data_IF_656666511768
#
_entry.id   IF_656666511768
#
_cell.length_a   1.000
_cell.length_b   1.000
_cell.length_c   1.000
_cell.angle_alpha   90.00
_cell.angle_beta   90.00
_cell.angle_gamma   90.00
#
_symmetry.space_group_name_H-M   'P 1'
#
loop_
_entity.id
_entity.type
_entity.pdbx_description
1 polymer ?
#
# COMPACT_ATOMS: atom_id res chain seq x y z
N UNK A 1 5.61 -16.95 21.70
CA UNK A 1 6.24 -15.89 20.76
C UNK A 1 7.77 -15.35 21.76
N UNK A 2 8.48 -15.44 20.43
CA UNK A 2 10.06 -15.18 20.79
C UNK A 2 10.13 -13.76 20.81
N UNK A 3 11.10 -13.26 20.90
CA UNK A 3 11.60 -11.55 20.76
C UNK A 3 11.34 -11.60 19.33
N UNK A 4 11.88 -12.17 18.52
CA UNK A 4 12.29 -11.79 17.38
C UNK A 4 10.62 -11.84 16.03
N UNK A 5 9.87 -12.53 17.00
CA UNK A 5 8.69 -13.00 16.31
C UNK A 5 7.29 -11.16 16.62
N UNK A 6 7.71 -10.95 18.05
CA UNK A 6 7.07 -9.83 18.89
C UNK A 6 8.03 -8.67 18.08
N UNK A 7 9.37 -8.29 18.05
CA UNK A 7 9.69 -7.26 17.15
C UNK A 7 9.01 -7.57 15.75
N UNK A 8 9.00 -8.54 14.86
CA UNK A 8 8.17 -8.21 13.38
C UNK A 8 7.20 -7.83 13.66
N UNK A 9 6.33 -8.78 14.61
CA UNK A 9 4.66 -7.78 15.05
C UNK A 9 4.72 -6.42 15.04
N UNK A 10 5.76 -5.98 15.73
CA UNK A 10 5.96 -4.70 16.17
C UNK A 10 5.83 -3.79 15.27
N UNK A 11 6.56 -4.49 14.10
CA UNK A 11 7.17 -3.54 13.04
C UNK A 11 5.95 -3.41 12.35
N UNK A 12 5.07 -4.59 11.61
CA UNK A 12 3.61 -3.88 11.12
C UNK A 12 2.70 -3.60 12.19
N UNK A 13 2.84 -3.52 13.42
CA UNK A 13 1.63 -2.62 14.49
C UNK A 13 2.03 -0.94 13.83
N UNK A 14 3.37 -0.87 13.95
CA UNK A 14 3.41 0.78 13.90
C UNK A 14 3.65 1.12 12.63
N UNK A 15 3.40 0.28 11.56
CA UNK A 15 3.44 0.61 10.29
C UNK A 15 1.72 0.71 9.74
N UNK A 16 1.16 -0.52 10.16
CA UNK A 16 -0.59 0.18 10.51
C UNK A 16 -1.01 1.05 10.78
N UNK A 17 -0.55 1.93 12.30
CA UNK A 17 -1.12 2.75 12.84
C UNK A 17 -0.13 3.93 12.03
N UNK A 18 0.63 4.55 11.29
CA UNK A 18 1.14 5.11 10.38
C UNK A 18 0.40 5.22 8.73
N UNK A 19 -0.29 3.82 8.84
CA UNK A 19 -1.13 4.08 7.67
C UNK A 19 -2.42 4.86 7.95
N UNK A 20 -2.78 4.69 8.89
CA UNK A 20 -3.89 5.87 9.43
C UNK A 20 -4.16 7.06 8.64
N UNK A 21 -2.95 7.72 8.55
CA UNK A 21 -2.98 9.08 7.77
C UNK A 21 -3.32 9.08 6.41
N UNK A 22 -2.98 7.78 5.99
CA UNK A 22 -3.31 7.69 4.65
C UNK A 22 -4.96 7.52 4.30
N UNK A 23 -5.23 6.44 5.38
CA UNK A 23 -6.72 6.46 5.33
C UNK A 23 -7.58 7.37 5.44
N UNK A 24 -7.09 8.56 6.70
CA UNK A 24 -7.50 9.97 6.86
C UNK A 24 -8.22 10.57 5.45
N UNK A 25 -6.86 10.51 4.82
CA UNK A 25 -6.66 11.73 3.67
C UNK A 25 -8.01 11.12 2.65
N UNK A 26 -7.73 9.28 2.36
CA UNK A 26 -8.25 8.69 1.62
C UNK A 26 -10.23 8.98 1.41
N UNK A 27 -10.51 8.89 3.03
CA UNK A 27 -11.66 8.91 3.52
C UNK A 27 -12.15 10.52 3.31
N UNK A 28 -11.46 11.42 3.34
CA UNK A 28 -11.68 12.99 2.89
C UNK A 28 -12.01 13.22 1.40
N UNK A 29 -11.06 12.36 0.45
CA UNK A 29 -11.06 12.48 -0.84
C UNK A 29 -12.44 11.97 -1.25
N UNK A 30 -12.59 10.51 -0.81
CA UNK A 30 -13.99 10.35 -1.09
C UNK A 30 -15.28 10.70 -0.69
N UNK A 31 -15.66 11.46 0.19
CA UNK A 31 -16.00 12.27 0.76
C UNK A 31 -16.57 13.87 0.15
N UNK A 32 -15.33 14.22 -0.11
CA UNK A 32 -15.40 15.38 -1.07
C UNK A 32 -15.96 14.98 -2.58
N UNK A 33 -15.72 14.16 -3.32
CA UNK A 33 -16.18 13.42 -4.34
C UNK A 33 -17.81 13.26 -4.31
N UNK A 34 -18.30 12.67 -3.20
CA UNK A 34 -19.25 11.87 -3.42
C UNK A 34 -20.40 13.55 -2.97
N UNK A 35 -19.85 14.15 -2.21
CA UNK A 35 -20.44 15.70 -2.06
C UNK A 35 -20.52 16.45 -3.59
N UNK A 36 -19.80 16.06 -4.13
CA UNK A 36 -20.12 16.78 -5.66
C UNK A 36 -20.89 16.38 -6.43
N UNK A 37 -20.71 15.13 -6.66
CA UNK A 37 -21.92 14.06 -7.06
C UNK A 37 -23.62 14.51 -6.83
N UNK A 38 -23.35 14.71 -5.36
CA UNK A 38 -24.70 15.12 -4.38
C UNK A 38 -25.21 16.25 -4.86
N UNK A 39 -24.46 17.27 -5.00
CA UNK A 39 -24.48 19.14 -5.63
C UNK A 39 -24.73 18.60 -7.25
N UNK A 40 -24.10 17.76 -7.94
CA UNK A 40 -24.90 17.23 -9.65
C UNK A 40 -26.39 16.82 -9.33
N UNK A 41 -26.28 15.94 -8.38
CA UNK A 41 -28.14 15.42 -8.28
C UNK A 41 -29.18 16.51 -8.18
N UNK A 42 -28.69 17.21 -7.11
CA UNK A 42 -29.88 18.28 -6.33
C UNK A 42 -29.93 19.61 -7.62
N UNK A 43 -28.82 19.80 -8.50
CA UNK A 43 -28.89 20.59 -9.40
C UNK A 43 -29.60 19.93 -10.52
N UNK A 44 -29.87 19.22 -11.36
CA UNK A 44 -29.89 18.64 -12.62
C UNK A 44 -30.95 17.73 -12.73
N UNK A 45 -31.54 17.32 -13.44
CA UNK A 45 -33.10 16.30 -13.39
C UNK A 45 -32.69 15.19 -13.52
N UNK A 46 -33.22 14.25 -13.10
CA UNK A 46 -32.83 12.91 -12.62
C UNK A 46 -34.36 12.27 -13.31
N UNK A 47 -34.08 11.04 -14.25
CA UNK A 47 -35.19 10.68 -14.98
C UNK A 47 -34.82 8.96 -14.65
N UNK A 48 -36.09 7.93 -13.88
CA UNK A 48 -35.74 6.87 -13.70
C UNK A 48 -34.24 6.39 -13.15
N UNK A 49 -33.81 7.22 -12.07
CA UNK A 49 -32.69 7.06 -11.56
C UNK A 49 -31.02 7.46 -12.60
N UNK A 50 -31.51 8.27 -13.51
CA UNK A 50 -30.58 8.23 -14.39
C UNK A 50 -30.78 9.95 -14.50
N UNK A 51 -29.26 10.46 -14.82
CA UNK A 51 -29.06 11.53 -15.08
C UNK A 51 -29.54 12.47 -16.60
N UNK A 52 -29.71 13.26 -16.44
CA UNK A 52 -30.79 13.93 -17.68
C UNK A 52 -30.16 15.29 -17.90
N UNK A 53 -28.78 15.38 -18.36
CA UNK A 53 -28.77 16.64 -18.54
C UNK A 53 -27.97 16.99 -20.21
N UNK A 54 -28.20 18.27 -20.48
CA UNK A 54 -27.92 18.85 -21.64
C UNK A 54 -26.09 18.74 -22.30
N UNK A 55 -25.75 18.41 -23.09
CA UNK A 55 -24.72 18.50 -23.40
C UNK A 55 -23.25 19.43 -22.92
N UNK A 56 -23.69 20.67 -23.20
CA UNK A 56 -23.37 22.09 -22.65
C UNK A 56 -22.88 21.75 -21.00
N UNK A 57 -24.39 21.05 -20.12
CA UNK A 57 -24.22 20.76 -18.41
C UNK A 57 -23.08 19.84 -18.41
N UNK A 58 -23.54 18.88 -19.03
CA UNK A 58 -22.32 17.32 -19.27
C UNK A 58 -21.11 17.63 -19.14
N UNK A 59 -20.42 18.50 -20.30
CA UNK A 59 -19.07 19.10 -20.62
C UNK A 59 -18.41 20.21 -19.27
N UNK A 60 -19.49 20.79 -18.83
CA UNK A 60 -19.15 21.64 -17.44
C UNK A 60 -18.63 20.98 -16.22
N UNK A 61 -20.26 19.94 -16.26
CA UNK A 61 -19.83 18.97 -14.66
C UNK A 61 -18.72 18.26 -14.53
N UNK A 62 -18.50 17.52 -16.08
CA UNK A 62 -17.34 16.40 -16.29
C UNK A 62 -15.91 17.45 -16.03
N UNK A 63 -15.96 19.00 -16.36
CA UNK A 63 -14.56 19.56 -16.52
C UNK A 63 -14.81 19.63 -14.86
N UNK A 64 -15.70 19.93 -14.13
CA UNK A 64 -15.62 20.35 -12.49
C UNK A 64 -14.93 18.74 -11.91
N UNK A 65 -15.72 17.88 -12.17
CA UNK A 65 -15.44 16.79 -11.54
C UNK A 65 -13.79 16.15 -12.32
N UNK A 66 -13.62 16.22 -13.42
CA UNK A 66 -12.35 15.49 -13.44
C UNK A 66 -11.32 16.48 -12.97
N UNK A 67 -11.23 17.74 -12.45
CA UNK A 67 -10.05 18.28 -12.13
C UNK A 67 -10.42 17.96 -10.44
N UNK A 68 -11.67 18.06 -9.82
CA UNK A 68 -11.38 17.13 -8.61
C UNK A 68 -10.63 15.75 -8.46
N UNK A 69 -10.90 14.81 -9.27
CA UNK A 69 -10.00 13.62 -9.46
C UNK A 69 -8.97 14.23 -9.72
N UNK A 70 -8.29 14.27 -10.56
CA UNK A 70 -7.19 14.59 -10.87
C UNK A 70 -6.21 15.33 -9.68
N UNK A 71 -6.98 16.09 -8.83
CA UNK A 71 -6.45 16.74 -7.80
C UNK A 71 -6.46 15.77 -6.59
N UNK A 72 -7.05 14.82 -6.59
CA UNK A 72 -7.64 13.95 -5.31
C UNK A 72 -6.31 12.93 -5.23
N UNK A 73 -6.62 12.79 -6.55
CA UNK A 73 -5.58 11.32 -7.31
C UNK A 73 -3.97 11.91 -6.91
N UNK A 74 -3.80 13.27 -7.29
CA UNK A 74 -2.59 13.67 -6.94
C UNK A 74 -1.86 13.33 -5.35
N UNK A 75 -2.98 14.41 -4.70
CA UNK A 75 -2.76 14.54 -3.42
C UNK A 75 -2.55 13.26 -2.63
N UNK A 76 -3.61 12.07 -2.84
CA UNK A 76 -3.63 10.49 -2.61
C UNK A 76 -1.83 9.91 -2.82
N UNK A 77 -1.39 10.74 -3.60
CA UNK A 77 -0.47 9.94 -4.11
C UNK A 77 0.78 10.14 -3.56
N UNK A 78 1.02 11.64 -3.32
CA UNK A 78 1.68 12.37 -2.75
C UNK A 78 1.84 12.49 -0.97
N UNK A 79 0.83 11.91 -0.36
CA UNK A 79 0.44 11.11 0.89
C UNK A 79 1.02 9.82 1.42
N UNK A 80 0.66 9.28 0.09
CA UNK A 80 1.08 7.56 0.34
C UNK A 80 2.46 7.60 0.35
N UNK A 81 3.25 8.02 -0.91
CA UNK A 81 4.34 8.22 -1.12
C UNK A 81 5.61 8.81 0.17
N UNK A 82 5.10 9.60 0.73
CA UNK A 82 5.45 10.14 1.94
C UNK A 82 5.52 9.24 3.08
N UNK A 83 4.27 8.93 3.17
CA UNK A 83 4.12 7.80 4.84
C UNK A 83 4.68 6.65 4.73
N UNK A 84 4.81 6.28 3.24
CA UNK A 84 5.28 4.83 3.71
C UNK A 84 6.91 4.88 3.13
N UNK A 85 7.44 5.90 2.38
CA UNK A 85 8.70 6.31 2.87
C UNK A 85 9.24 6.59 4.11
N UNK A 86 8.32 7.10 5.11
CA UNK A 86 8.73 7.12 6.21
C UNK A 86 8.55 5.91 7.33
N UNK A 87 7.47 4.80 7.36
CA UNK A 87 7.23 3.63 7.76
C UNK A 87 8.50 2.66 7.19
N UNK A 88 9.08 2.77 5.94
CA UNK A 88 10.53 1.74 5.77
C UNK A 88 11.75 2.03 5.93
N UNK A 89 11.98 3.90 6.30
CA UNK A 89 13.04 3.79 7.04
C UNK A 89 13.07 3.63 8.25
N UNK A 90 11.61 3.92 9.30
CA UNK A 90 11.69 3.47 10.63
C UNK A 90 11.75 1.99 10.80
N UNK A 91 11.20 1.03 9.94
CA UNK A 91 11.71 -0.45 9.98
C UNK A 91 12.74 -0.52 9.77
N UNK A 92 13.73 -0.08 9.07
CA UNK A 92 15.02 -0.52 8.38
C UNK A 92 16.16 -0.34 9.87
N UNK A 93 15.51 1.64 9.87
CA UNK A 93 16.45 2.03 11.45
C UNK A 93 15.71 0.75 12.66
N UNK A 94 14.19 0.41 12.93
CA UNK A 94 14.45 -0.37 14.18
C UNK A 94 14.96 -1.72 13.78
N UNK A 95 15.03 -2.28 12.74
CA UNK A 95 15.32 -3.79 12.66
C UNK A 95 17.16 -3.64 12.93
N UNK A 96 18.04 -2.54 13.01
CA UNK A 96 19.13 -2.51 12.86
C UNK A 96 19.33 -2.71 14.45
N UNK A 97 18.62 -1.30 15.22
CA UNK A 97 18.52 -1.53 16.78
C UNK A 97 18.16 -2.53 17.07
N UNK A 98 17.26 -3.63 16.89
CA UNK A 98 16.71 -5.19 17.50
C UNK A 98 18.46 -5.83 17.44
N UNK A 99 19.34 -5.96 16.45
CA UNK A 99 20.38 -6.50 16.18
C UNK A 99 21.46 -5.46 16.99
N UNK A 100 21.10 -4.63 17.20
CA UNK A 100 22.62 -3.92 17.95
C UNK A 100 23.63 -3.28 17.07
N UNK A 101 22.97 -3.15 15.69
CA UNK A 101 23.66 -3.00 14.46
C UNK A 101 23.93 -1.27 14.02
N UNK A 102 25.17 -0.95 14.50
CA UNK A 102 24.88 1.14 13.93
C UNK A 102 25.14 1.00 12.77
N UNK A 103 24.26 0.99 11.73
CA UNK A 103 23.79 1.15 10.77
C UNK A 103 24.05 3.23 10.22
N UNK A 104 25.31 3.05 8.95
CA UNK A 104 25.18 4.35 8.57
C UNK A 104 24.01 4.62 7.75
N UNK A 105 24.10 6.45 7.69
CA UNK A 105 22.52 6.35 6.54
C UNK A 105 22.39 5.66 5.27
N UNK A 106 23.53 5.78 4.48
CA UNK A 106 23.66 5.16 3.36
C UNK A 106 23.44 3.61 2.64
N UNK A 107 23.37 3.14 4.26
CA UNK A 107 22.78 1.35 4.11
C UNK A 107 21.31 1.77 4.16
N UNK A 108 20.69 2.41 5.12
CA UNK A 108 19.80 2.76 5.53
C UNK A 108 19.17 3.21 3.41
N UNK A 109 19.53 4.07 3.43
CA UNK A 109 18.90 4.94 2.47
C UNK A 109 19.02 3.28 1.16
N UNK A 110 20.05 2.64 1.08
CA UNK A 110 20.42 1.71 0.19
C UNK A 110 18.96 0.57 0.15
N UNK A 111 19.13 -0.12 1.12
CA UNK A 111 17.82 -0.61 1.69
C UNK A 111 16.49 -0.28 1.40
N UNK A 112 16.17 1.60 1.27
CA UNK A 112 14.69 1.76 1.36
C UNK A 112 14.69 1.91 -0.08
N UNK A 113 15.69 2.33 -1.09
CA UNK A 113 15.29 2.84 -2.18
C UNK A 113 15.81 1.49 -3.14
N UNK A 114 15.94 0.08 -2.65
CA UNK A 114 15.89 -0.97 -3.63
C UNK A 114 14.85 -1.50 -3.99
N UNK A 115 14.67 -2.43 -5.12
CA UNK A 115 13.37 -2.66 -5.89
C UNK A 115 13.24 -4.05 -5.38
N UNK A 116 11.62 -4.07 -5.29
CA UNK A 116 10.79 -5.25 -5.04
C UNK A 116 10.48 -5.97 -6.10
N UNK A 117 11.03 -7.42 -6.67
CA UNK A 117 10.38 -7.68 -8.24
C UNK A 117 10.99 -6.60 -9.19
N UNK A 118 11.84 -5.96 -9.35
CA UNK A 118 11.66 -5.03 -10.61
C UNK A 118 11.42 -3.60 -10.52
N UNK A 119 10.51 -2.95 -9.16
CA UNK A 119 9.80 -1.80 -9.25
C UNK A 119 10.25 -1.56 -7.65
N UNK A 120 10.24 -0.15 -7.89
CA UNK A 120 10.25 0.89 -6.75
C UNK A 120 8.86 0.97 -5.57
N UNK A 121 8.98 0.75 -4.71
CA UNK A 121 7.81 1.32 -4.08
C UNK A 121 7.10 2.13 -4.20
N UNK A 122 7.67 3.65 -4.51
CA UNK A 122 6.67 5.03 -5.12
C UNK A 122 6.24 4.54 -6.52
N UNK A 123 6.87 4.02 -7.30
CA UNK A 123 6.25 3.74 -9.04
C UNK A 123 4.99 2.48 -8.94
N UNK A 124 5.03 1.95 -7.33
CA UNK A 124 3.72 0.97 -7.35
C UNK A 124 2.78 2.18 -6.94
N UNK A 125 3.27 2.74 -5.81
CA UNK A 125 2.02 3.65 -5.58
C UNK A 125 1.42 4.57 -6.40
N UNK A 126 2.11 4.83 -7.73
CA UNK A 126 1.68 5.96 -8.81
C UNK A 126 0.64 4.92 -9.46
N UNK A 127 1.16 3.76 -9.64
CA UNK A 127 0.93 3.13 -10.73
C UNK A 127 -0.73 2.62 -10.10
N UNK A 128 -1.18 2.47 -8.79
CA UNK A 128 -2.11 2.68 -7.93
C UNK A 128 -3.08 3.56 -8.26
N UNK A 129 -2.76 4.44 -7.95
CA UNK A 129 -3.25 5.99 -8.23
C UNK A 129 -3.66 6.14 -9.57
N UNK A 130 -2.87 6.02 -10.29
CA UNK A 130 -3.82 6.11 -11.78
C UNK A 130 -4.54 5.23 -12.51
N UNK A 131 -4.65 3.99 -11.76
CA UNK A 131 -5.75 3.12 -11.98
C UNK A 131 -6.76 3.98 -11.20
N UNK A 132 -6.93 4.13 -9.89
CA UNK A 132 -7.73 4.62 -9.09
C UNK A 132 -8.48 6.49 -10.38
N UNK A 133 -7.74 6.90 -10.64
CA UNK A 133 -7.92 8.29 -11.30
C UNK A 133 -8.51 7.84 -12.71
N UNK A 134 -8.36 6.33 -13.06
CA UNK A 134 -8.88 6.11 -14.62
C UNK A 134 -10.04 5.81 -15.16
N UNK A 135 -10.22 4.93 -13.89
CA UNK A 135 -12.05 4.54 -13.13
C UNK A 135 -12.77 5.49 -12.40
N UNK A 136 -12.18 6.30 -11.87
CA UNK A 136 -13.30 7.52 -11.19
C UNK A 136 -13.86 8.45 -12.78
N UNK A 137 -13.05 8.78 -13.43
CA UNK A 137 -12.94 9.45 -14.31
C UNK A 137 -14.12 8.35 -15.39
N UNK A 138 -13.46 7.48 -15.57
CA UNK A 138 -14.79 6.74 -16.71
C UNK A 138 -16.35 6.53 -15.86
N UNK A 139 -16.37 6.45 -14.38
CA UNK A 139 -17.43 6.64 -13.83
C UNK A 139 -18.57 7.64 -13.71
N UNK A 140 -17.31 8.65 -13.91
CA UNK A 140 -18.24 10.12 -13.88
C UNK A 140 -18.60 10.46 -14.91
N UNK A 141 -17.98 10.01 -16.01
CA UNK A 141 -18.40 10.35 -17.52
C UNK A 141 -19.66 9.26 -17.28
N UNK A 142 -19.62 8.18 -16.95
CA UNK A 142 -21.36 8.10 -17.16
C UNK A 142 -22.32 8.14 -16.31
N UNK A 143 -22.19 8.35 -15.59
CA UNK A 143 -23.16 8.90 -14.60
C UNK A 143 -23.64 10.34 -15.16
N UNK A 144 -22.92 11.37 -15.54
CA UNK A 144 -23.21 12.80 -16.31
C UNK A 144 -23.60 12.26 -17.83
N UNK A 145 -23.08 10.91 -18.38
CA UNK A 145 -24.21 10.85 -20.14
C UNK A 145 -25.80 9.68 -19.42
N UNK A 146 -25.86 9.50 -18.08
CA UNK A 146 -27.15 8.46 -17.89
C UNK A 146 -26.77 7.33 -17.87
N UNK A 147 -26.06 6.77 -17.69
CA UNK A 147 -25.37 5.26 -18.49
C UNK A 147 -25.46 4.56 -17.16
N UNK A 148 -25.17 4.82 -15.67
CA UNK A 148 -25.30 4.60 -14.99
C UNK A 148 -26.33 5.39 -13.76
N UNK A 149 -26.91 4.77 -13.07
CA UNK A 149 -27.54 5.24 -11.74
C UNK A 149 -27.14 5.78 -10.19
N UNK A 150 -27.48 7.05 -10.14
CA UNK A 150 -27.31 7.50 -8.63
C UNK A 150 -26.79 6.55 -7.78
N UNK A 151 -27.35 5.75 -7.68
CA UNK A 151 -26.74 4.50 -6.19
C UNK A 151 -25.93 4.01 -6.75
N UNK A 152 -25.67 3.81 -8.08
CA UNK A 152 -24.36 3.17 -8.84
C UNK A 152 -23.33 3.55 -8.76
N UNK A 153 -22.88 4.93 -8.87
CA UNK A 153 -21.86 5.72 -8.34
C UNK A 153 -21.36 5.79 -7.37
N UNK A 154 -22.69 5.77 -6.18
CA UNK A 154 -22.22 5.89 -5.01
C UNK A 154 -21.13 4.65 -5.11
N UNK A 155 -21.91 3.42 -4.98
CA UNK A 155 -21.31 2.47 -4.67
C UNK A 155 -19.85 2.43 -5.38
N UNK A 156 -19.37 2.73 -6.93
CA UNK A 156 -18.36 2.54 -7.33
C UNK A 156 -17.07 3.52 -7.05
N UNK A 157 -17.50 4.93 -6.65
CA UNK A 157 -16.62 5.72 -5.94
C UNK A 157 -16.15 4.83 -4.16
N UNK A 158 -17.07 4.71 -3.54
CA UNK A 158 -17.02 3.58 -2.19
C UNK A 158 -15.95 2.63 -2.39
N UNK A 159 -16.14 1.58 -3.58
CA UNK A 159 -16.02 0.27 -3.84
C UNK A 159 -14.37 0.44 -3.96
N UNK A 160 -14.13 1.75 -4.93
CA UNK A 160 -13.05 2.54 -5.57
C UNK A 160 -11.74 2.26 -4.48
N UNK A 161 -12.54 3.81 -3.62
CA UNK A 161 -11.51 4.27 -2.23
C UNK A 161 -11.34 3.04 -1.60
N UNK A 162 -12.01 1.88 -0.94
CA UNK A 162 -11.72 0.68 -0.48
C UNK A 162 -10.98 -0.09 -1.43
N UNK A 163 -10.84 -0.34 -1.98
CA UNK A 163 -9.80 -1.05 -2.97
C UNK A 163 -8.32 -0.34 -2.80
N UNK A 164 -8.42 0.81 -3.39
CA UNK A 164 -7.40 1.72 -2.99
C UNK A 164 -6.07 1.60 -1.62
N UNK A 165 -7.45 1.83 -0.07
CA UNK A 165 -6.74 1.68 0.61
C UNK A 165 -6.21 -0.11 0.87
N UNK A 166 -6.61 -0.88 0.50
CA UNK A 166 -6.33 -2.22 0.62
C UNK A 166 -5.05 -2.32 0.00
N UNK A 167 -4.70 -1.83 -1.65
CA UNK A 167 -3.98 -1.96 -1.85
C UNK A 167 -2.51 -1.20 -1.47
N UNK A 168 -2.54 -0.12 -0.77
CA UNK A 168 -1.59 0.55 0.12
C UNK A 168 -1.24 -0.50 1.17
N UNK A 169 -1.92 -0.59 1.80
CA UNK A 169 -1.93 -1.42 3.01
C UNK A 169 -1.46 -2.95 2.55
N UNK A 170 -1.85 -3.42 1.31
CA UNK A 170 -0.82 -4.27 0.88
C UNK A 170 0.82 -4.57 0.13
N UNK A 171 0.58 -2.78 -0.11
CA UNK A 171 1.99 -2.10 -0.58
C UNK A 171 2.76 -2.29 0.67
N UNK A 172 2.56 -1.84 1.89
CA UNK A 172 3.35 -1.24 3.03
C UNK A 172 3.82 -2.47 3.41
N UNK A 173 2.97 -3.37 4.05
CA UNK A 173 3.02 -4.78 4.24
C UNK A 173 4.53 -5.38 3.77
N UNK A 174 4.12 -5.49 2.46
CA UNK A 174 5.02 -5.94 1.48
C UNK A 174 6.64 -5.34 1.70
N UNK A 175 6.48 -4.27 1.37
CA UNK A 175 7.86 -3.31 1.44
C UNK A 175 8.65 -3.75 3.23
N UNK A 176 7.62 -3.39 3.87
CA UNK A 176 7.89 -3.40 5.54
C UNK A 176 9.08 -5.09 5.57
N UNK A 177 8.18 -5.77 5.05
CA UNK A 177 9.15 -7.13 5.32
C UNK A 177 10.60 -7.39 4.14
N UNK A 178 10.34 -6.62 3.05
CA UNK A 178 11.52 -6.80 2.18
C UNK A 178 12.53 -5.93 3.13
N UNK A 179 12.31 -4.47 3.84
CA UNK A 179 13.25 -3.94 4.28
C UNK A 179 13.53 -4.37 5.49
N UNK A 180 12.93 -4.74 6.34
CA UNK A 180 13.13 -5.65 7.67
C UNK A 180 13.91 -6.81 7.01
N UNK A 181 13.80 -7.70 5.76
CA UNK A 181 14.71 -9.14 6.28
C UNK A 181 16.35 -8.16 5.29
N UNK A 182 15.87 -7.10 4.36
CA UNK A 182 17.45 -6.45 3.62
C UNK A 182 18.16 -6.26 4.58
N UNK A 183 17.60 -5.46 6.04
CA UNK A 183 18.34 -5.16 6.77
C UNK A 183 19.37 -6.62 7.74
N UNK A 184 18.12 -7.29 8.11
CA UNK A 184 18.64 -8.31 9.10
C UNK A 184 20.26 -9.17 7.79
N UNK A 185 19.77 -9.29 6.52
CA UNK A 185 20.97 -9.75 5.66
C UNK A 185 21.90 -8.59 5.61
N UNK A 186 21.85 -7.58 5.87
CA UNK A 186 23.37 -6.46 6.05
C UNK A 186 24.04 -6.81 7.24
N UNK A 187 23.21 -6.93 8.38
CA UNK A 187 23.67 -6.94 9.46
C UNK A 187 24.21 -8.86 9.34
N UNK A 188 23.73 -9.78 8.93
CA UNK A 188 24.29 -11.03 8.89
C UNK A 188 25.66 -10.73 7.78
N UNK A 189 25.51 -10.48 7.10
CA UNK A 189 26.76 -10.11 5.95
C UNK A 189 28.15 -9.26 6.67
N UNK A 190 27.87 -8.43 7.80
CA UNK A 190 28.60 -7.42 8.40
C UNK A 190 29.36 -8.57 9.77
N UNK A 191 28.56 -9.30 10.11
CA UNK A 191 28.87 -9.90 11.92
C UNK A 191 29.17 -11.54 11.39
N UNK A 192 28.97 -11.79 9.75
CA UNK A 192 29.93 -12.84 9.31
C UNK A 192 28.88 -14.40 9.96
N UNK A 193 27.83 -14.09 10.17
CA UNK A 193 26.42 -15.37 9.99
C UNK A 193 26.44 -16.14 9.24
N UNK A 194 26.60 -17.60 9.47
CA UNK A 194 27.04 -18.32 8.36
C UNK A 194 25.40 -19.17 8.07
N UNK A 195 24.53 -19.00 9.13
CA UNK A 195 23.19 -20.19 8.39
C UNK A 195 21.97 -19.66 9.31
N UNK A 196 21.18 -19.37 8.93
CA UNK A 196 19.92 -18.85 9.36
C UNK A 196 18.93 -19.77 9.09
N UNK A 197 17.74 -19.94 9.63
CA UNK A 197 16.19 -20.53 10.41
C UNK A 197 15.42 -19.71 9.93
N UNK A 198 14.34 -20.33 8.55
CA UNK A 198 13.34 -19.55 7.89
C UNK A 198 12.02 -19.93 9.50
N UNK A 199 11.74 -18.62 9.32
CA UNK A 199 10.63 -18.78 9.99
C UNK A 199 8.78 -18.31 9.36
N UNK A 200 8.38 -19.24 9.23
CA UNK A 200 7.03 -18.86 8.59
C UNK A 200 6.33 -17.92 9.53
N UNK A 201 5.38 -17.30 9.61
CA UNK A 201 4.52 -16.75 10.55
C UNK A 201 2.96 -17.47 10.56
N UNK A 202 2.88 -18.14 11.63
CA UNK A 202 1.61 -18.90 11.62
C UNK A 202 0.38 -18.48 12.05
N UNK A 203 -0.08 -18.13 11.30
CA UNK A 203 -0.93 -16.89 10.96
C UNK A 203 -2.32 -17.25 10.39
N UNK A 204 -3.27 -16.73 10.29
CA UNK A 204 -4.35 -16.90 8.86
C UNK A 204 -4.06 -17.17 7.77
N UNK A 205 -2.73 -16.12 7.37
CA UNK A 205 -2.59 -15.74 6.38
C UNK A 205 -1.35 -16.65 5.86
N UNK A 206 -0.74 -17.58 6.66
CA UNK A 206 0.15 -18.54 6.08
C UNK A 206 -0.37 -19.29 5.20
N UNK A 207 0.53 -19.08 4.12
CA UNK A 207 0.48 -19.57 2.62
C UNK A 207 0.85 -21.36 2.75
N UNK A 208 0.26 -22.10 2.02
CA UNK A 208 1.43 -23.31 1.99
C UNK A 208 2.81 -23.44 1.11
N UNK A 209 2.79 -22.33 0.23
CA UNK A 209 4.59 -21.96 0.03
C UNK A 209 5.66 -21.91 0.68
N UNK A 210 5.31 -20.69 1.79
CA UNK A 210 5.74 -20.15 3.18
C UNK A 210 5.89 -21.85 4.26
N UNK A 211 4.55 -22.34 4.59
CA UNK A 211 4.43 -23.24 5.80
C UNK A 211 5.67 -24.24 5.31
N UNK A 212 5.88 -25.06 4.24
CA UNK A 212 6.42 -26.02 4.33
C UNK A 212 7.90 -25.64 4.70
N UNK A 213 8.88 -24.44 4.95
CA UNK A 213 9.76 -24.21 5.20
C UNK A 213 10.08 -23.60 6.28
N UNK A 214 8.95 -23.47 7.17
CA UNK A 214 9.05 -23.44 8.58
C UNK A 214 10.37 -24.38 9.37
N UNK A 215 11.11 -23.49 10.17
CA UNK A 215 12.15 -24.58 10.63
C UNK A 215 13.02 -24.39 10.39
N UNK A 216 13.24 -24.87 8.90
CA UNK A 216 14.45 -25.36 7.87
C UNK A 216 15.72 -24.23 8.16
N UNK A 217 16.63 -24.80 7.99
CA UNK A 217 18.35 -24.19 8.18
C UNK A 217 18.64 -24.01 6.62
N UNK A 218 18.82 -22.84 7.12
CA UNK A 218 19.65 -22.48 5.26
C UNK A 218 20.86 -21.97 5.94
N UNK A 219 21.89 -22.21 5.08
CA UNK A 219 23.36 -21.13 4.49
C UNK A 219 23.03 -19.76 3.87
N UNK A 220 23.74 -18.67 4.35
CA UNK A 220 23.28 -17.62 4.32
C UNK A 220 23.32 -17.38 2.56
N UNK A 221 24.48 -17.82 1.95
CA UNK A 221 24.07 -18.00 0.85
C UNK A 221 23.40 -18.47 -0.13
N UNK A 222 22.37 -19.62 0.20
CA UNK A 222 21.56 -20.18 -0.51
C UNK A 222 20.01 -20.25 0.05
N UNK A 223 20.34 -19.47 1.22
CA UNK A 223 18.94 -18.67 1.26
C UNK A 223 17.64 -18.43 0.30
N UNK A 224 16.57 -18.36 0.60
CA UNK A 224 15.36 -17.89 0.06
C UNK A 224 15.46 -16.52 0.20
N UNK A 225 15.03 -15.70 -1.05
CA UNK A 225 14.55 -14.43 -1.07
C UNK A 225 13.79 -13.70 0.07
N UNK A 226 13.21 -12.97 0.50
CA UNK A 226 12.22 -12.41 1.52
C UNK A 226 11.67 -11.18 0.76
N UNK A 227 10.28 -10.73 0.40
CA UNK A 227 9.49 -11.79 0.86
C UNK A 227 9.21 -12.43 -0.52
N UNK A 228 8.59 -13.63 -0.49
CA UNK A 228 8.71 -14.28 -1.91
C UNK A 228 7.50 -14.08 -2.62
N UNK A 229 6.30 -13.42 -1.99
CA UNK A 229 5.04 -12.68 -2.36
C UNK A 229 4.77 -11.67 -1.67
N UNK A 230 3.63 -10.97 -2.48
CA UNK A 230 2.88 -10.06 -1.52
C UNK A 230 2.26 -10.46 -0.52
N UNK A 231 2.49 -9.25 0.64
CA UNK A 231 1.58 -9.70 2.22
C UNK A 231 2.62 -10.99 3.26
N UNK A 232 3.37 -11.46 2.17
CA UNK A 232 4.39 -12.62 2.86
C UNK A 232 4.53 -11.78 4.11
N UNK A 233 5.12 -12.48 5.63
CA UNK A 233 5.26 -12.10 6.81
C UNK A 233 6.24 -12.75 7.29
N UNK A 234 6.84 -13.78 6.97
CA UNK A 234 7.97 -14.26 7.08
C UNK A 234 9.64 -13.96 7.08
N UNK A 235 10.34 -14.55 7.95
CA UNK A 235 11.31 -13.65 8.43
C UNK A 235 12.80 -15.12 8.65
N UNK A 236 13.88 -14.08 9.08
CA UNK A 236 14.97 -15.45 8.87
C UNK A 236 15.32 -14.84 10.82
N UNK A 237 15.90 -15.84 11.34
CA UNK A 237 16.78 -16.00 13.13
C UNK A 237 18.16 -16.16 12.32
N UNK A 238 19.59 -16.19 13.65
CA UNK A 238 20.24 -16.76 13.16
C UNK A 238 20.30 -18.07 13.98
N UNK A 239 20.83 -19.22 13.30
CA UNK A 239 21.19 -20.42 13.20
C UNK A 239 22.45 -20.40 14.21
N UNK A 240 22.61 -21.21 15.13
CA UNK A 240 24.62 -20.96 15.37
C UNK A 240 25.13 -22.41 15.30
#
# INVERSE_FOLDING_TARGET
MTKEEKFIQDLYDEANEELKEVYKEQKENRDELLKEIALIMLTYTIIDGLMNLRSRDKSKEYKRLSKLITSTTQSQNGIQTRVINNILNNTVKNTFNFYSYNANLKDIRKIVESNFKGKHFSTRVWENEKEVSKYLHKQAKQFLDGKINVNQIKKDIEKTFNTSAYNAKRLTETEVNRCSNGSFDRFCKETGVKKVRYNATLDKRLCSDCAQYHDEVFDIDKKMELPRHPLCRCFYTIEE
#
